data_IF_385196398655
#
_entry.id   IF_385196398655
#
_cell.length_a   1.000
_cell.length_b   1.000
_cell.length_c   1.000
_cell.angle_alpha   90.00
_cell.angle_beta   90.00
_cell.angle_gamma   90.00
#
_symmetry.space_group_name_H-M   'P 1'
#
loop_
_entity.id
_entity.type
_entity.pdbx_description
1 polymer ?
#
# COMPACT_ATOMS: atom_id res chain seq x y z
N UNK A 1 -5.53 -1.12 -12.70
CA UNK A 1 -3.97 -1.73 -12.53
C UNK A 1 -3.81 -0.06 -11.53
N UNK A 2 -3.02 -0.36 -10.78
CA UNK A 2 -2.84 1.10 -9.47
C UNK A 2 -1.35 1.94 -10.51
N UNK A 3 -1.60 2.47 -10.08
CA UNK A 3 -0.51 3.32 -10.97
C UNK A 3 0.84 3.75 -9.53
N UNK A 4 2.01 3.16 -9.93
CA UNK A 4 3.18 3.43 -8.59
C UNK A 4 3.19 4.03 -8.21
N UNK A 5 3.08 5.48 -8.87
CA UNK A 5 3.40 6.85 -8.96
C UNK A 5 2.23 7.18 -7.68
N UNK A 6 1.31 7.31 -7.68
CA UNK A 6 0.03 7.23 -6.48
C UNK A 6 0.07 7.05 -5.25
N UNK A 7 1.42 5.92 -4.95
CA UNK A 7 1.86 5.58 -3.87
C UNK A 7 2.49 6.35 -2.82
N UNK A 8 2.12 7.30 -1.42
CA UNK A 8 2.79 8.00 -0.91
C UNK A 8 2.75 7.65 0.44
N UNK A 9 3.53 7.96 1.39
CA UNK A 9 3.18 7.80 2.96
C UNK A 9 2.50 8.30 3.77
N UNK A 10 1.09 7.75 4.43
CA UNK A 10 0.22 7.85 5.23
C UNK A 10 -1.10 7.51 4.12
N UNK A 11 -0.95 7.45 2.74
CA UNK A 11 -2.16 7.44 1.99
C UNK A 11 -2.62 5.68 2.40
N UNK A 12 -3.82 5.30 2.31
CA UNK A 12 -4.83 4.24 2.55
C UNK A 12 -4.99 3.53 0.79
N UNK A 13 -4.20 1.96 1.37
CA UNK A 13 -4.84 1.17 0.37
C UNK A 13 -5.83 0.09 0.85
N UNK A 14 -6.30 -0.40 0.09
CA UNK A 14 -7.26 -1.57 0.60
C UNK A 14 -6.79 -2.73 -0.27
N UNK A 15 -7.01 -3.78 0.31
CA UNK A 15 -6.76 -5.12 0.00
C UNK A 15 -7.64 -5.42 -1.12
N UNK A 16 -7.81 -5.96 -2.33
CA UNK A 16 -8.68 -6.14 -3.10
C UNK A 16 -9.76 -7.19 -2.88
N UNK A 17 -8.93 -8.60 -1.86
CA UNK A 17 -10.04 -9.67 -1.53
C UNK A 17 -10.55 -8.94 -0.19
N UNK A 18 -9.82 -9.26 0.69
CA UNK A 18 -10.25 -8.71 1.79
C UNK A 18 -11.08 -7.46 2.85
N UNK A 19 -10.80 -6.76 1.39
CA UNK A 19 -11.16 -5.62 2.03
C UNK A 19 -10.72 -4.34 3.31
N UNK A 20 -9.42 -5.12 3.52
CA UNK A 20 -8.79 -4.85 4.71
C UNK A 20 -7.83 -3.60 4.70
N UNK A 21 -7.76 -2.34 5.00
CA UNK A 21 -7.57 -1.54 4.90
C UNK A 21 -5.88 -1.13 5.71
N UNK A 22 -4.64 -0.64 4.86
CA UNK A 22 -3.53 -0.72 5.36
C UNK A 22 -2.87 0.90 4.94
N UNK A 23 -2.56 1.55 5.98
CA UNK A 23 -1.47 2.68 5.67
C UNK A 23 -0.04 2.47 5.08
N UNK A 24 0.12 3.25 4.36
CA UNK A 24 1.70 3.33 3.76
C UNK A 24 2.48 4.30 4.84
N UNK A 25 3.67 2.95 5.82
CA UNK A 25 4.34 4.23 6.44
C UNK A 25 5.54 4.11 5.67
N UNK A 26 6.16 3.39 4.76
CA UNK A 26 7.45 3.92 4.30
C UNK A 26 7.71 3.13 2.75
N UNK A 27 7.87 3.98 1.66
CA UNK A 27 7.91 3.28 0.88
C UNK A 27 9.16 4.05 -0.37
N UNK A 28 9.80 3.09 -1.13
CA UNK A 28 11.48 3.06 -1.54
C UNK A 28 10.68 2.20 -3.04
N UNK A 29 10.62 3.09 -3.81
CA UNK A 29 10.73 2.87 -4.97
C UNK A 29 11.79 2.04 -5.36
N UNK A 30 13.27 2.50 -5.72
CA UNK A 30 14.70 2.63 -5.97
C UNK A 30 14.96 1.48 -5.92
N UNK A 31 14.41 0.20 -4.39
CA UNK A 31 14.10 -0.82 -4.32
C UNK A 31 12.92 -2.01 -4.31
N UNK A 32 12.24 -1.54 -4.89
CA UNK A 32 11.02 -1.85 -5.09
C UNK A 32 10.21 -2.41 -3.67
N UNK A 33 10.17 -1.72 -2.71
CA UNK A 33 9.77 -1.88 -1.35
C UNK A 33 8.87 -1.10 -0.51
N UNK A 34 7.63 -1.42 0.10
CA UNK A 34 6.44 -0.79 0.56
C UNK A 34 6.64 -1.61 2.12
N UNK A 35 6.39 -0.49 3.02
CA UNK A 35 6.16 -0.65 4.60
C UNK A 35 4.26 -0.44 4.73
N UNK A 36 3.42 -1.53 5.01
CA UNK A 36 2.48 -1.22 5.18
C UNK A 36 1.60 -1.53 6.78
N UNK A 37 1.09 -0.71 7.29
CA UNK A 37 0.43 -0.91 8.54
C UNK A 37 -0.74 -1.06 8.46
N UNK A 38 -1.52 -2.14 9.32
CA UNK A 38 -3.06 -2.27 9.54
C UNK A 38 -3.56 -1.48 10.83
N UNK A 39 -5.00 -1.62 11.08
CA UNK A 39 -5.16 -0.39 11.71
C UNK A 39 -5.27 -0.86 12.82
N UNK A 40 -4.70 -2.14 13.65
CA UNK A 40 -4.20 -2.50 14.71
C UNK A 40 -2.55 -2.56 15.26
N UNK A 41 -2.25 -1.62 14.36
CA UNK A 41 -0.55 -0.87 14.30
C UNK A 41 0.51 -2.29 13.84
N UNK A 42 0.38 -3.29 13.25
CA UNK A 42 0.86 -4.57 12.45
C UNK A 42 1.15 -3.51 11.55
N UNK A 43 2.92 -3.87 11.28
CA UNK A 43 3.22 -3.60 10.03
C UNK A 43 4.04 -5.07 9.55
N UNK A 44 3.72 -5.01 8.02
CA UNK A 44 4.35 -5.70 7.36
C UNK A 44 5.50 -5.08 6.28
N UNK A 45 6.21 -5.53 5.50
CA UNK A 45 6.87 -5.33 4.38
C UNK A 45 6.56 -6.16 3.29
N UNK A 46 6.28 -5.27 1.95
CA UNK A 46 6.24 -6.27 1.06
C UNK A 46 6.68 -5.37 0.09
N UNK A 47 6.30 -5.91 -1.73
CA UNK A 47 6.93 -5.58 -2.68
C UNK A 47 5.92 -4.22 -3.55
N UNK A 48 6.65 -3.24 -3.96
CA UNK A 48 5.35 -2.34 -5.22
C UNK A 48 4.98 -2.88 -5.69
N UNK A 49 5.39 -3.62 -6.61
CA UNK A 49 5.09 -4.79 -7.83
C UNK A 49 4.13 -5.89 -7.67
N UNK A 50 3.94 -6.44 -6.39
CA UNK A 50 3.13 -6.82 -5.44
C UNK A 50 2.26 -6.14 -5.36
N UNK A 51 1.97 -5.21 -4.84
CA UNK A 51 0.72 -4.60 -4.48
C UNK A 51 0.30 -3.87 -6.06
N UNK A 52 1.05 -3.36 -6.59
CA UNK A 52 0.38 -3.14 -8.03
C UNK A 52 -0.03 -4.47 -8.77
N UNK A 53 0.60 -5.19 -8.42
CA UNK A 53 0.16 -6.84 -9.41
C UNK A 53 -1.53 -7.44 -8.84
N UNK A 54 -1.55 -7.06 -7.13
CA UNK A 54 -2.72 -7.85 -6.76
C UNK A 54 -4.11 -6.97 -6.96
N UNK A 55 -3.60 -5.86 -7.16
CA UNK A 55 -4.39 -4.40 -7.23
C UNK A 55 -5.46 -4.02 -6.14
N UNK A 56 -4.92 -3.70 -4.90
CA UNK A 56 -4.94 -2.64 -4.47
C UNK A 56 -5.48 -1.65 -5.46
N UNK A 57 -6.58 -0.82 -3.92
CA UNK A 57 -7.25 0.10 -4.17
C UNK A 57 -6.48 1.36 -3.29
N UNK A 58 -5.81 2.54 -3.79
CA UNK A 58 -5.50 3.80 -2.93
C UNK A 58 -6.78 4.27 -2.82
N UNK A 59 -6.86 4.97 -1.41
CA UNK A 59 -8.08 6.27 -1.29
C UNK A 59 -7.20 7.06 -0.89
N UNK A 60 -7.74 8.51 -1.69
CA UNK A 60 -7.27 9.42 -1.12
C UNK A 60 -8.25 9.91 -0.08
N UNK A 61 -8.11 10.39 1.72
CA UNK A 61 -8.59 11.38 1.91
C UNK A 61 -8.78 12.41 1.52
N UNK A 62 -9.92 12.97 1.39
CA UNK A 62 -10.57 14.11 1.02
C UNK A 62 -9.43 15.37 1.40
#
# INVERSE_FOLDING_TARGET
>A
MLNPNLLQVKKKLIHPKSKTEYTITAYDRGHDSIILENRFGFQFETSISNIVSAGYEIREEA
#
